data_IF_988870079244
#
_entry.id   IF_988870079244
#
_cell.length_a   1.000
_cell.length_b   1.000
_cell.length_c   1.000
_cell.angle_alpha   90.00
_cell.angle_beta   90.00
_cell.angle_gamma   90.00
#
_symmetry.space_group_name_H-M   'P 1'
#
loop_
_entity.id
_entity.type
_entity.pdbx_description
1 polymer ?
#
# COMPACT_ATOMS: atom_id res chain seq x y z
N UNK A 1 6.65 26.28 -9.98
CA UNK A 1 5.70 25.15 -10.78
C UNK A 1 5.50 23.96 -10.18
N UNK A 2 5.97 23.51 -8.78
CA UNK A 2 5.41 22.00 -8.11
C UNK A 2 4.12 22.32 -7.72
N UNK A 3 3.69 23.42 -7.72
CA UNK A 3 2.10 22.93 -6.66
C UNK A 3 0.80 23.08 -7.86
N UNK A 4 1.23 22.63 -9.28
CA UNK A 4 0.16 21.98 -10.30
C UNK A 4 0.30 20.90 -10.31
N UNK A 5 1.47 20.21 -10.02
CA UNK A 5 1.58 18.78 -10.24
C UNK A 5 0.94 17.68 -8.82
N UNK A 6 0.99 18.59 -7.81
CA UNK A 6 0.63 17.85 -6.52
C UNK A 6 -0.87 18.28 -6.55
N UNK A 7 -1.36 19.10 -7.26
CA UNK A 7 -3.04 19.73 -7.11
C UNK A 7 -3.83 18.80 -8.26
N UNK A 8 -3.14 18.35 -9.61
CA UNK A 8 -3.45 17.53 -10.29
C UNK A 8 -3.49 16.19 -10.27
N UNK A 9 -2.03 16.05 -9.34
CA UNK A 9 -1.89 14.31 -8.30
C UNK A 9 -3.27 14.62 -7.91
N UNK A 10 -3.58 15.03 -6.70
CA UNK A 10 -4.84 14.97 -6.11
C UNK A 10 -6.15 14.76 -6.59
N UNK A 11 -6.39 15.46 -7.42
CA UNK A 11 -7.33 15.74 -8.19
C UNK A 11 -7.74 14.03 -9.51
N UNK A 12 -6.67 13.55 -9.84
CA UNK A 12 -6.01 12.17 -10.29
C UNK A 12 -6.59 11.31 -9.16
N UNK A 13 -6.28 11.57 -8.06
CA UNK A 13 -6.73 10.75 -7.27
C UNK A 13 -7.81 10.58 -6.88
N UNK A 14 -8.68 12.08 -7.49
CA UNK A 14 -10.36 11.54 -7.01
C UNK A 14 -11.01 10.99 -7.26
N UNK A 15 -12.21 10.21 -6.66
CA UNK A 15 -12.93 9.41 -7.27
C UNK A 15 -14.23 9.88 -8.84
N UNK A 16 -14.03 11.46 -8.77
CA UNK A 16 -14.87 12.32 -9.60
C UNK A 16 -14.53 12.42 -10.77
N UNK A 17 -13.10 12.74 -10.86
CA UNK A 17 -12.31 13.07 -11.72
C UNK A 17 -12.52 12.51 -12.99
N UNK A 18 -12.47 10.92 -12.94
CA UNK A 18 -12.80 10.51 -13.96
C UNK A 18 -13.81 9.96 -14.59
N UNK A 19 -14.66 10.04 -13.91
CA UNK A 19 -16.48 10.20 -14.23
C UNK A 19 -16.85 11.62 -15.10
N UNK A 20 -16.55 12.91 -14.30
CA UNK A 20 -16.36 14.18 -14.86
C UNK A 20 -16.02 14.14 -16.21
N UNK A 21 -14.94 13.32 -16.89
CA UNK A 21 -14.32 13.52 -17.77
C UNK A 21 -14.83 12.48 -19.27
N UNK A 22 -15.65 11.40 -18.73
CA UNK A 22 -15.90 10.48 -19.01
C UNK A 22 -17.56 11.39 -19.85
N UNK A 23 -18.34 12.39 -19.05
CA UNK A 23 -19.21 12.75 -18.89
C UNK A 23 -19.25 13.94 -19.92
N UNK A 24 -18.22 14.67 -19.97
CA UNK A 24 -17.82 15.38 -20.76
C UNK A 24 -17.71 15.37 -22.27
N UNK A 25 -16.50 14.11 -22.13
CA UNK A 25 -16.66 13.51 -23.97
C UNK A 25 -17.91 12.59 -24.44
N UNK A 26 -18.65 11.87 -23.42
CA UNK A 26 -20.33 11.63 -23.74
C UNK A 26 -21.18 12.62 -24.17
N UNK A 27 -21.15 13.61 -23.54
CA UNK A 27 -21.49 14.85 -24.43
C UNK A 27 -21.25 15.80 -25.78
N UNK A 28 -19.97 15.69 -26.30
CA UNK A 28 -19.45 15.93 -27.54
C UNK A 28 -19.45 14.92 -28.19
N UNK A 29 -20.11 13.48 -27.80
CA UNK A 29 -19.97 12.39 -28.64
C UNK A 29 -21.73 12.30 -29.18
N UNK A 30 -22.50 13.07 -28.06
CA UNK A 30 -23.82 13.44 -28.76
C UNK A 30 -24.33 13.92 -29.21
N UNK A 31 -23.45 15.71 -29.24
CA UNK A 31 -23.49 16.65 -30.34
C UNK A 31 -23.37 15.57 -31.68
N UNK A 32 -22.12 14.72 -31.76
CA UNK A 32 -21.39 14.06 -33.09
C UNK A 32 -22.87 13.46 -33.37
N UNK A 33 -23.48 12.97 -32.85
CA UNK A 33 -24.37 11.50 -33.14
C UNK A 33 -25.44 12.66 -33.95
N UNK A 34 -25.77 13.47 -33.23
CA UNK A 34 -27.02 14.12 -33.83
C UNK A 34 -27.07 15.42 -34.79
N UNK A 35 -25.59 15.78 -34.77
CA UNK A 35 -25.35 16.33 -36.31
C UNK A 35 -24.89 15.39 -36.97
N UNK A 36 -24.41 14.18 -37.25
CA UNK A 36 -24.36 13.05 -38.16
C UNK A 36 -26.00 12.92 -38.62
N UNK A 37 -26.94 12.61 -37.99
CA UNK A 37 -28.24 12.12 -37.66
C UNK A 37 -28.99 13.24 -38.61
N UNK A 38 -28.96 14.58 -38.42
CA UNK A 38 -28.77 15.83 -39.20
C UNK A 38 -28.13 15.35 -40.86
N UNK A 39 -26.55 15.72 -40.62
CA UNK A 39 -25.77 15.77 -42.54
C UNK A 39 -26.87 14.15 -43.39
N UNK A 40 -27.29 13.10 -42.20
CA UNK A 40 -27.39 12.09 -43.15
C UNK A 40 -28.82 12.17 -43.47
N UNK A 41 -29.92 12.77 -42.91
CA UNK A 41 -31.03 13.25 -43.55
C UNK A 41 -30.93 13.99 -44.81
N UNK A 42 -30.11 14.65 -45.27
CA UNK A 42 -29.73 15.32 -46.44
C UNK A 42 -29.09 14.79 -47.68
N UNK A 43 -29.29 13.37 -47.46
CA UNK A 43 -28.11 12.98 -48.10
C UNK A 43 -29.25 11.94 -48.67
N UNK A 44 -29.15 11.23 -49.45
CA UNK A 44 -29.74 9.50 -50.50
C UNK A 44 -28.25 8.68 -50.26
N UNK A 45 -28.11 7.67 -48.79
CA UNK A 45 -26.97 7.31 -49.06
C UNK A 45 -27.42 5.57 -48.86
N UNK A 46 -27.19 4.53 -50.06
CA UNK A 46 -27.35 3.05 -50.39
C UNK A 46 -25.82 2.39 -49.35
N UNK A 47 -25.15 2.96 -48.73
CA UNK A 47 -24.27 1.91 -47.94
C UNK A 47 -24.59 1.49 -46.52
N UNK A 48 -25.62 2.20 -45.68
CA UNK A 48 -26.17 1.72 -44.42
C UNK A 48 -27.13 0.72 -44.69
N UNK A 49 -27.08 -0.46 -43.56
CA UNK A 49 -28.04 -1.03 -43.66
C UNK A 49 -29.04 -0.48 -42.92
N UNK A 50 -30.28 -0.51 -43.63
CA UNK A 50 -31.57 0.01 -43.71
C UNK A 50 -31.99 -0.44 -41.49
N UNK A 51 -31.77 -1.53 -41.54
CA UNK A 51 -32.41 -1.76 -40.08
C UNK A 51 -31.58 -1.36 -39.05
N UNK A 52 -31.03 -0.73 -39.28
CA UNK A 52 -29.81 0.56 -37.89
C UNK A 52 -30.99 1.97 -37.95
N UNK A 53 -31.92 2.18 -38.72
CA UNK A 53 -32.56 3.66 -38.93
C UNK A 53 -33.82 2.89 -38.23
N UNK A 54 -34.21 4.23 -37.76
CA UNK A 54 -35.33 4.18 -36.43
C UNK A 54 -36.24 5.19 -36.94
N UNK A 55 -37.56 5.33 -36.30
CA UNK A 55 -38.29 6.71 -36.62
C UNK A 55 -38.25 7.34 -35.03
N UNK A 56 -38.96 8.66 -34.99
CA UNK A 56 -38.85 9.33 -34.18
C UNK A 56 -39.38 8.64 -32.75
N UNK A 57 -40.35 7.61 -32.55
CA UNK A 57 -41.43 7.51 -31.77
C UNK A 57 -39.98 5.88 -31.12
N UNK A 58 -39.77 5.23 -31.74
CA UNK A 58 -39.07 4.02 -31.61
C UNK A 58 -37.88 4.82 -31.29
N UNK A 59 -37.16 6.17 -31.79
CA UNK A 59 -35.50 6.03 -31.20
C UNK A 59 -35.60 7.04 -29.93
N UNK A 60 -36.98 7.53 -29.78
CA UNK A 60 -37.12 7.99 -28.44
C UNK A 60 -37.47 6.69 -27.23
N UNK A 61 -38.24 5.40 -27.87
CA UNK A 61 -38.62 4.74 -26.97
C UNK A 61 -37.25 3.92 -26.40
N UNK A 62 -36.72 3.61 -27.54
CA UNK A 62 -35.40 2.88 -27.63
C UNK A 62 -33.93 3.83 -26.27
N UNK A 63 -34.28 4.85 -26.77
CA UNK A 63 -32.85 5.57 -25.74
C UNK A 63 -33.43 5.93 -24.37
N UNK A 64 -34.94 6.16 -24.39
CA UNK A 64 -35.23 6.37 -22.96
C UNK A 64 -34.93 5.11 -22.24
N UNK A 65 -35.68 3.64 -22.58
CA UNK A 65 -35.68 2.76 -21.88
C UNK A 65 -33.79 2.27 -21.76
N UNK A 66 -33.11 2.55 -22.49
CA UNK A 66 -31.45 2.55 -22.86
C UNK A 66 -31.19 3.27 -21.54
N UNK A 67 -31.41 4.43 -21.18
CA UNK A 67 -31.03 5.64 -20.44
C UNK A 67 -31.74 4.63 -18.82
N UNK A 68 -32.79 4.59 -18.91
CA UNK A 68 -33.41 3.93 -17.29
C UNK A 68 -32.57 2.32 -17.04
N UNK A 69 -31.98 1.74 -18.01
CA UNK A 69 -31.57 0.57 -17.63
C UNK A 69 -29.83 0.97 -17.46
N UNK A 70 -29.55 1.59 -18.09
CA UNK A 70 -28.16 2.13 -17.38
C UNK A 70 -27.99 2.88 -16.05
N UNK A 71 -29.08 3.55 -15.74
CA UNK A 71 -29.70 4.14 -14.42
C UNK A 71 -29.72 3.31 -13.49
N UNK A 72 -30.25 2.47 -13.94
CA UNK A 72 -30.37 1.36 -12.79
C UNK A 72 -28.98 0.28 -12.46
N UNK A 73 -28.53 0.26 -13.85
CA UNK A 73 -27.28 -0.32 -13.40
C UNK A 73 -26.36 0.62 -12.63
N UNK A 74 -26.28 1.82 -13.27
CA UNK A 74 -25.31 2.84 -12.09
C UNK A 74 -25.88 2.36 -10.92
N UNK A 75 -26.97 2.33 -10.35
CA UNK A 75 -27.15 2.36 -9.08
C UNK A 75 -26.74 1.44 -8.39
N UNK A 76 -26.95 -0.05 -8.77
CA UNK A 76 -26.66 -1.48 -8.35
C UNK A 76 -25.00 -1.29 -7.95
N UNK A 77 -24.17 -0.87 -8.98
CA UNK A 77 -23.13 -0.61 -8.99
C UNK A 77 -22.46 0.30 -7.88
N UNK A 78 -23.29 1.05 -7.15
CA UNK A 78 -22.96 2.32 -6.64
C UNK A 78 -23.19 1.50 -5.49
N UNK A 79 -24.47 0.74 -5.29
CA UNK A 79 -25.07 -0.03 -4.09
C UNK A 79 -23.91 -1.00 -3.79
N UNK A 80 -23.16 -1.86 -4.67
CA UNK A 80 -22.49 -3.28 -4.49
C UNK A 80 -21.15 -2.17 -4.07
N UNK A 81 -20.34 -0.90 -4.34
CA UNK A 81 -19.07 -0.55 -4.51
C UNK A 81 -19.49 -0.40 -2.66
N UNK A 82 -20.51 0.23 -2.45
CA UNK A 82 -20.64 0.31 -0.67
C UNK A 82 -20.95 -0.60 -0.23
N UNK A 83 -21.29 -1.42 -0.80
CA UNK A 83 -21.36 -2.95 0.46
C UNK A 83 -19.97 -3.06 0.63
N UNK A 84 -19.50 -3.56 -0.03
CA UNK A 84 -17.76 -3.97 -0.22
C UNK A 84 -16.54 -3.10 0.59
N UNK A 85 -17.13 -1.74 -0.01
CA UNK A 85 -16.60 -0.60 1.50
C UNK A 85 -16.89 -1.06 2.50
N UNK A 86 -17.96 -1.09 2.93
CA UNK A 86 -18.41 -1.61 4.30
C UNK A 86 -18.30 -2.62 4.54
N UNK A 87 -18.31 -3.92 3.98
CA UNK A 87 -17.33 -5.09 4.28
C UNK A 87 -15.96 -4.62 4.56
N UNK A 88 -15.11 -3.95 3.99
CA UNK A 88 -13.41 -4.08 4.10
C UNK A 88 -13.17 -3.44 5.57
N UNK A 89 -13.80 -2.04 5.59
CA UNK A 89 -13.99 -1.63 6.99
C UNK A 89 -14.19 -2.25 7.98
N UNK A 90 -15.36 -2.93 7.96
CA UNK A 90 -15.57 -4.68 8.57
C UNK A 90 -15.10 -5.31 8.89
N UNK A 91 -14.60 -5.63 7.73
CA UNK A 91 -13.62 -7.41 8.21
C UNK A 91 -12.18 -7.36 8.01
N UNK A 92 -11.46 -6.36 7.24
CA UNK A 92 -9.96 -6.11 7.15
C UNK A 92 -9.37 -4.91 7.91
N UNK A 93 -9.58 -3.73 7.13
CA UNK A 93 -8.87 -2.73 8.26
C UNK A 93 -9.41 -1.44 7.26
N UNK A 94 -9.08 -0.40 7.88
CA UNK A 94 -9.71 1.11 7.43
C UNK A 94 -8.55 1.62 6.26
N UNK A 95 -7.40 0.40 6.56
CA UNK A 95 -6.33 1.58 6.01
C UNK A 95 -6.40 0.33 4.14
N UNK A 96 -6.84 -0.49 4.32
CA UNK A 96 -6.93 -1.00 2.97
C UNK A 96 -8.31 -0.62 1.96
N UNK A 97 -8.81 0.53 2.62
CA UNK A 97 -9.97 1.20 1.85
C UNK A 97 -9.07 2.06 1.07
N UNK A 98 -8.14 2.73 0.91
CA UNK A 98 -7.64 3.59 0.07
C UNK A 98 -7.14 2.59 -0.94
N UNK A 99 -6.75 1.61 -0.70
CA UNK A 99 -6.36 1.01 -2.37
C UNK A 99 -7.83 0.68 -2.82
N UNK A 100 -9.14 0.60 -2.58
CA UNK A 100 -10.52 0.16 -2.89
C UNK A 100 -10.89 1.69 -3.90
N UNK A 101 -10.77 2.79 -3.20
CA UNK A 101 -11.26 3.88 -3.20
C UNK A 101 -10.34 4.36 -4.70
N UNK A 102 -9.53 4.30 -4.99
CA UNK A 102 -8.45 4.19 -5.70
C UNK A 102 -7.89 3.33 -7.02
N UNK A 103 -9.21 2.03 -7.23
CA UNK A 103 -9.11 1.43 -8.03
C UNK A 103 -9.51 1.27 -9.31
N UNK A 104 -8.76 2.02 -10.49
CA UNK A 104 -8.83 2.59 -11.56
C UNK A 104 -9.97 1.99 -12.46
N UNK A 105 -10.08 0.26 -12.55
CA UNK A 105 -10.72 -0.56 -13.04
C UNK A 105 -12.83 -0.28 -12.35
N UNK A 106 -12.05 0.17 -11.25
CA UNK A 106 -14.00 0.61 -10.44
C UNK A 106 -14.22 1.80 -10.92
N UNK A 107 -13.33 3.02 -10.59
CA UNK A 107 -13.47 4.20 -11.24
C UNK A 107 -13.84 4.39 -13.09
N UNK A 108 -13.39 3.64 -13.77
CA UNK A 108 -13.84 3.43 -15.24
C UNK A 108 -14.97 2.94 -15.58
N UNK A 109 -15.48 1.52 -14.73
CA UNK A 109 -16.54 1.23 -14.97
C UNK A 109 -18.16 1.77 -14.58
N UNK A 110 -18.04 2.67 -13.71
CA UNK A 110 -18.37 3.99 -13.14
C UNK A 110 -18.65 5.21 -13.98
N UNK A 111 -17.40 5.45 -14.26
CA UNK A 111 -17.48 6.55 -15.30
C UNK A 111 -18.32 6.66 -17.22
N UNK A 112 -18.00 5.09 -17.38
CA UNK A 112 -18.28 4.58 -18.56
C UNK A 112 -20.12 4.31 -18.22
N UNK A 113 -21.15 3.99 -16.89
CA UNK A 113 -21.94 3.86 -16.95
C UNK A 113 -23.26 5.61 -16.59
N UNK A 114 -22.16 6.31 -15.87
CA UNK A 114 -22.54 7.93 -15.51
C UNK A 114 -22.51 8.42 -17.23
N UNK A 115 -21.43 8.38 -18.18
CA UNK A 115 -21.68 9.03 -19.55
C UNK A 115 -22.71 8.28 -20.34
N UNK A 116 -22.81 6.55 -20.40
CA UNK A 116 -24.18 6.30 -21.10
C UNK A 116 -25.29 6.78 -20.90
N UNK A 117 -25.78 7.20 -19.58
CA UNK A 117 -26.72 7.98 -19.32
C UNK A 117 -26.46 9.26 -20.02
N UNK A 118 -25.65 9.88 -19.42
CA UNK A 118 -25.34 11.32 -20.05
C UNK A 118 -25.78 11.82 -21.55
N UNK A 119 -25.08 10.42 -22.13
CA UNK A 119 -25.05 10.76 -23.50
C UNK A 119 -26.84 10.36 -24.02
N UNK A 120 -27.27 9.63 -23.42
CA UNK A 120 -28.63 9.47 -23.84
C UNK A 120 -29.36 10.39 -23.48
N UNK A 121 -29.20 10.97 -22.42
CA UNK A 121 -30.10 12.11 -21.56
C UNK A 121 -29.92 13.46 -23.05
N UNK A 122 -28.79 13.19 -23.09
CA UNK A 122 -28.57 14.52 -24.49
C UNK A 122 -29.28 14.24 -25.56
N UNK A 123 -28.98 13.12 -25.85
CA UNK A 123 -29.76 12.85 -27.25
C UNK A 123 -31.21 12.71 -27.21
N UNK A 124 -31.72 12.42 -26.00
CA UNK A 124 -33.05 12.91 -25.90
C UNK A 124 -33.80 14.13 -25.81
N UNK A 125 -32.84 15.20 -25.17
CA UNK A 125 -33.09 16.64 -25.36
C UNK A 125 -32.59 16.97 -26.68
N UNK A 126 -31.82 16.46 -27.76
CA UNK A 126 -31.29 17.35 -28.81
C UNK A 126 -32.64 16.63 -29.88
N UNK A 127 -32.97 15.50 -29.69
CA UNK A 127 -33.92 14.68 -30.61
C UNK A 127 -35.17 15.50 -30.48
N UNK A 128 -35.09 16.12 -31.91
CA UNK A 128 -36.80 16.93 -31.58
C UNK A 128 -37.65 16.88 -33.23
N UNK A 129 -39.18 16.35 -33.15
CA UNK A 129 -39.82 15.85 -33.93
C UNK A 129 -39.59 16.90 -34.92
N UNK A 130 -40.16 18.14 -34.60
CA UNK A 130 -40.08 19.18 -35.62
C UNK A 130 -38.50 19.00 -36.73
N UNK A 131 -37.74 18.50 -36.56
CA UNK A 131 -36.38 18.56 -37.10
C UNK A 131 -36.48 18.36 -38.80
N UNK A 132 -37.61 17.53 -39.18
CA UNK A 132 -37.91 17.16 -40.52
C UNK A 132 -37.30 15.85 -40.86
N UNK A 133 -36.60 14.95 -39.79
CA UNK A 133 -35.43 14.09 -39.95
C UNK A 133 -37.01 13.13 -40.44
N UNK A 134 -36.91 11.98 -41.01
CA UNK A 134 -37.55 10.92 -41.19
C UNK A 134 -37.19 9.60 -40.90
N UNK A 135 -35.31 9.81 -40.53
CA UNK A 135 -35.08 8.24 -40.46
C UNK A 135 -33.83 8.55 -39.47
N UNK A 136 -33.50 7.99 -38.09
CA UNK A 136 -32.32 8.44 -37.01
C UNK A 136 -31.48 7.31 -36.70
N UNK A 137 -30.67 7.30 -36.90
CA UNK A 137 -29.23 6.46 -36.77
C UNK A 137 -29.00 6.52 -35.26
N UNK A 138 -29.13 7.68 -34.73
CA UNK A 138 -28.64 7.68 -32.62
C UNK A 138 -29.44 6.77 -32.36
N UNK A 139 -30.11 5.72 -32.51
CA UNK A 139 -30.98 4.78 -31.57
C UNK A 139 -29.66 3.19 -31.57
N UNK A 140 -29.23 3.12 -33.24
CA UNK A 140 -28.29 2.19 -33.19
C UNK A 140 -26.90 2.49 -32.49
N UNK A 141 -26.46 3.69 -32.45
CA UNK A 141 -25.45 4.46 -31.36
C UNK A 141 -25.76 4.40 -29.99
N UNK A 142 -26.66 4.81 -30.08
CA UNK A 142 -27.22 4.53 -28.16
C UNK A 142 -27.81 3.06 -27.74
N UNK A 143 -28.09 1.62 -28.84
CA UNK A 143 -27.42 0.68 -28.66
C UNK A 143 -26.23 -0.07 -28.56
N UNK A 144 -25.30 0.44 -29.23
CA UNK A 144 -23.79 0.16 -28.93
C UNK A 144 -23.43 0.46 -28.06
N UNK A 145 -23.61 1.64 -27.38
CA UNK A 145 -23.64 2.30 -25.97
C UNK A 145 -23.81 1.03 -24.77
N UNK A 146 -25.19 0.60 -25.13
CA UNK A 146 -25.76 -0.60 -24.46
C UNK A 146 -25.50 -1.25 -24.21
N UNK A 147 -24.70 -1.89 -25.25
CA UNK A 147 -24.19 -3.01 -25.63
C UNK A 147 -22.77 -3.39 -24.65
N UNK A 148 -21.64 -1.85 -25.04
CA UNK A 148 -20.99 -1.68 -24.25
C UNK A 148 -21.12 -1.59 -22.88
N UNK A 149 -22.50 -0.80 -22.16
CA UNK A 149 -22.25 -1.00 -20.47
C UNK A 149 -23.16 -2.46 -20.01
N UNK A 150 -23.74 -3.17 -21.17
CA UNK A 150 -23.69 -4.65 -20.68
C UNK A 150 -22.55 -5.40 -20.45
N UNK A 151 -21.61 -5.30 -21.40
CA UNK A 151 -20.05 -5.96 -20.97
C UNK A 151 -19.94 -5.50 -20.10
N UNK A 152 -19.84 -4.36 -19.72
CA UNK A 152 -18.50 -3.51 -18.70
C UNK A 152 -19.25 -3.98 -17.28
N UNK A 153 -20.90 -4.18 -17.32
CA UNK A 153 -21.41 -4.82 -16.50
C UNK A 153 -21.05 -6.13 -15.75
N UNK A 154 -20.82 -6.75 -16.72
CA UNK A 154 -20.40 -8.17 -16.74
C UNK A 154 -19.24 -8.12 -15.98
N UNK A 155 -18.30 -7.56 -16.49
CA UNK A 155 -16.94 -7.40 -16.24
C UNK A 155 -16.83 -6.82 -15.07
N UNK A 156 -17.37 -5.57 -14.75
CA UNK A 156 -17.71 -5.72 -13.12
C UNK A 156 -18.02 -6.26 -11.81
N UNK A 157 -19.44 -7.32 -12.43
CA UNK A 157 -18.88 -8.37 -11.66
C UNK A 157 -18.05 -9.34 -11.02
N UNK A 158 -17.66 -9.68 -12.07
CA UNK A 158 -16.71 -10.16 -12.72
C UNK A 158 -15.13 -10.17 -11.28
N UNK A 159 -14.87 -8.48 -11.89
CA UNK A 159 -14.00 -7.93 -11.44
C UNK A 159 -14.22 -8.00 -9.40
N UNK A 160 -15.42 -7.58 -8.87
CA UNK A 160 -15.72 -7.85 -7.92
C UNK A 160 -15.95 -8.80 -7.13
N UNK A 161 -16.36 -9.96 -7.46
CA UNK A 161 -16.48 -10.89 -6.84
C UNK A 161 -14.56 -11.37 -7.10
N UNK A 162 -13.47 -11.33 -7.78
CA UNK A 162 -12.12 -11.72 -7.48
C UNK A 162 -11.71 -10.77 -6.57
N UNK A 163 -12.46 -9.41 -6.78
CA UNK A 163 -11.60 -8.16 -5.53
C UNK A 163 -11.76 -8.57 -4.06
N UNK A 164 -13.30 -9.12 -3.84
CA UNK A 164 -13.54 -9.28 -2.59
C UNK A 164 -12.15 -10.61 -1.67
N UNK A 165 -12.25 -11.30 -2.95
CA UNK A 165 -10.81 -12.72 -2.18
C UNK A 165 -9.94 -11.99 -1.58
N UNK A 166 -9.77 -12.33 -0.19
CA UNK A 166 -9.03 -11.80 0.76
C UNK A 166 -7.95 -12.53 0.38
N UNK A 167 -7.41 -13.12 0.22
CA UNK A 167 -6.32 -13.52 -0.71
C UNK A 167 -5.48 -12.56 -2.12
N UNK A 168 -6.64 -12.77 -2.96
CA UNK A 168 -6.07 -11.23 -4.05
C UNK A 168 -5.90 -9.80 -3.24
N UNK A 169 -6.42 -9.03 -1.98
CA UNK A 169 -5.97 -8.27 -1.26
C UNK A 169 -4.06 -7.95 -0.82
N UNK A 170 -4.52 -9.25 0.07
CA UNK A 170 -3.05 -9.79 0.63
C UNK A 170 -2.21 -9.65 -0.04
N UNK A 171 -2.17 -10.52 -1.35
CA UNK A 171 -1.45 -10.98 -2.46
C UNK A 171 -0.75 -9.43 -3.48
N UNK A 172 -1.80 -8.62 -3.32
CA UNK A 172 -1.67 -6.83 -4.32
C UNK A 172 -0.38 -6.15 -2.97
N UNK A 173 -0.94 -6.42 -1.42
CA UNK A 173 -0.42 -5.58 -0.72
C UNK A 173 1.11 -5.99 -0.76
N UNK A 174 1.50 -7.28 -1.30
CA UNK A 174 2.58 -7.76 -1.19
C UNK A 174 3.64 -7.50 -2.35
N UNK A 175 2.90 -7.50 -3.77
CA UNK A 175 3.48 -7.02 -4.62
C UNK A 175 4.09 -5.68 -4.84
N UNK A 176 2.77 -4.24 -4.37
CA UNK A 176 2.74 -3.14 -4.49
C UNK A 176 4.10 -3.13 -3.16
N UNK A 177 4.09 -3.62 -1.62
CA UNK A 177 4.85 -3.35 -1.09
C UNK A 177 6.48 -3.55 -2.06
N UNK A 178 7.05 -5.16 -2.45
CA UNK A 178 8.17 -5.11 -2.89
C UNK A 178 8.53 -4.39 -4.19
N UNK A 179 7.68 -4.08 -4.49
CA UNK A 179 7.70 -2.94 -5.39
C UNK A 179 8.67 -2.09 -5.24
N UNK A 180 7.97 -1.54 -3.86
CA UNK A 180 8.41 -0.25 -3.23
C UNK A 180 9.84 -0.42 -2.28
N UNK A 181 10.36 -1.76 -2.38
CA UNK A 181 11.45 -1.93 -1.95
C UNK A 181 12.85 -2.07 -3.00
N UNK A 182 12.33 -2.11 -4.29
CA UNK A 182 12.72 -2.54 -5.57
C UNK A 182 13.28 -0.80 -5.90
N UNK A 183 12.40 -0.34 -5.75
CA UNK A 183 12.12 1.04 -6.34
C UNK A 183 12.42 2.66 -5.11
N UNK A 184 12.69 1.99 -3.85
CA UNK A 184 12.99 2.90 -3.11
C UNK A 184 14.66 3.40 -3.19
N UNK A 185 14.78 5.14 -3.33
CA UNK A 185 15.89 5.77 -3.85
C UNK A 185 16.93 5.44 -2.68
N UNK A 186 16.42 5.08 -1.12
CA UNK A 186 17.77 4.91 0.13
C UNK A 186 18.01 3.37 0.05
N UNK A 187 17.08 2.54 -0.71
CA UNK A 187 17.91 1.44 -0.90
C UNK A 187 18.48 0.60 -2.64
N UNK A 188 18.32 2.39 -2.98
CA UNK A 188 19.55 2.32 -4.76
C UNK A 188 20.21 2.52 -4.78
N UNK A 189 20.90 3.70 -3.91
CA UNK A 189 21.65 4.53 -3.49
C UNK A 189 23.03 4.41 -2.51
N UNK A 190 22.46 3.94 -1.22
CA UNK A 190 23.37 3.95 0.13
C UNK A 190 23.23 2.73 0.39
N UNK A 191 23.37 1.77 -0.25
CA UNK A 191 23.53 0.50 0.02
C UNK A 191 25.14 -0.09 0.21
N UNK A 192 26.21 0.93 -0.15
CA UNK A 192 27.30 0.81 -0.66
C UNK A 192 28.05 0.82 0.75
N UNK A 193 28.42 1.55 1.69
CA UNK A 193 29.15 1.50 2.85
C UNK A 193 28.29 1.44 4.19
N UNK A 194 28.76 0.87 5.16
CA UNK A 194 28.71 0.58 6.62
C UNK A 194 28.96 1.65 7.46
N UNK A 195 30.16 2.39 7.02
CA UNK A 195 30.39 3.48 7.37
C UNK A 195 31.00 4.48 5.98
N UNK A 196 30.82 5.16 5.80
CA UNK A 196 30.70 6.13 5.02
C UNK A 196 32.88 6.90 4.47
N UNK A 197 33.47 6.37 4.28
CA UNK A 197 34.67 6.46 3.87
C UNK A 197 35.09 7.83 4.21
N UNK A 198 34.45 8.84 4.39
CA UNK A 198 34.62 10.10 4.77
C UNK A 198 33.93 10.64 5.68
N UNK A 199 33.12 9.98 6.90
CA UNK A 199 32.36 10.97 7.99
C UNK A 199 33.22 12.27 8.41
N UNK A 200 33.30 12.94 8.32
CA UNK A 200 34.79 14.16 8.65
C UNK A 200 33.58 14.57 10.02
N UNK A 201 33.91 13.44 11.47
CA UNK A 201 33.31 13.88 12.64
C UNK A 201 33.65 15.57 13.40
N UNK A 202 35.20 15.86 12.52
CA UNK A 202 35.39 17.47 12.84
C UNK A 202 34.80 18.58 12.95
N UNK A 203 33.56 17.80 11.47
CA UNK A 203 33.00 19.41 11.39
C UNK A 203 31.95 19.02 12.63
N UNK A 204 31.36 18.38 12.89
CA UNK A 204 30.94 18.22 14.59
C UNK A 204 31.28 19.19 15.62
N UNK A 205 32.91 18.94 15.58
CA UNK A 205 33.55 19.82 16.65
C UNK A 205 33.67 21.38 16.43
N UNK A 206 34.05 21.71 14.99
CA UNK A 206 34.53 22.62 14.47
C UNK A 206 33.37 23.76 14.11
N UNK A 207 32.43 23.38 14.31
CA UNK A 207 31.06 24.00 13.80
C UNK A 207 29.72 24.27 15.28
N UNK A 208 29.08 24.76 15.50
CA UNK A 208 27.88 25.04 16.46
C UNK A 208 26.40 24.43 15.68
N UNK A 209 26.55 23.76 16.25
CA UNK A 209 24.53 23.46 15.79
C UNK A 209 23.93 24.26 15.88
N UNK A 210 23.21 24.62 14.36
CA UNK A 210 22.13 25.61 13.88
C UNK A 210 20.48 24.69 13.92
N UNK A 211 19.76 24.95 15.25
CA UNK A 211 18.41 24.21 14.73
C UNK A 211 17.62 24.84 14.27
N UNK A 212 16.79 23.99 13.34
CA UNK A 212 15.69 24.81 12.48
C UNK A 212 14.27 24.53 12.63
N UNK A 213 13.37 25.19 13.04
CA UNK A 213 12.23 25.08 13.78
C UNK A 213 11.10 25.43 12.40
N UNK A 214 10.03 24.41 12.99
CA UNK A 214 8.83 24.48 12.49
C UNK A 214 8.36 25.78 12.43
N UNK A 215 8.16 26.16 11.22
CA UNK A 215 7.05 27.70 11.12
C UNK A 215 5.56 27.11 11.25
N UNK A 216 5.21 25.99 11.29
CA UNK A 216 3.74 26.07 11.22
C UNK A 216 3.41 24.11 11.61
N UNK A 217 2.51 24.13 12.45
CA UNK A 217 2.04 22.74 12.70
C UNK A 217 1.48 21.93 11.70
N UNK A 218 1.74 20.40 11.69
CA UNK A 218 1.53 19.24 10.45
C UNK A 218 1.65 18.51 10.87
N UNK A 219 1.90 16.90 10.60
CA UNK A 219 1.91 15.76 10.25
C UNK A 219 3.40 16.03 8.95
N UNK A 220 4.68 15.70 9.07
CA UNK A 220 5.50 15.49 8.27
C UNK A 220 4.82 14.47 7.35
N UNK A 221 4.34 14.72 6.03
CA UNK A 221 3.83 13.73 5.06
C UNK A 221 5.39 13.05 3.99
N UNK A 222 5.65 14.67 3.19
CA UNK A 222 6.77 14.03 2.28
C UNK A 222 8.43 14.48 2.85
N UNK A 223 9.13 14.36 2.32
CA UNK A 223 10.62 14.65 2.82
C UNK A 223 11.33 14.74 1.11
N UNK A 224 12.07 15.71 0.61
CA UNK A 224 12.09 15.59 -0.96
C UNK A 224 14.03 15.03 -0.69
N UNK A 225 14.32 14.64 -0.02
CA UNK A 225 15.45 13.58 0.35
C UNK A 225 16.89 13.99 -0.92
N UNK A 226 16.45 14.01 -2.18
CA UNK A 226 17.07 14.27 -3.12
C UNK A 226 17.81 15.58 -3.26
N UNK A 227 16.57 16.36 -3.48
CA UNK A 227 16.22 17.53 -3.30
C UNK A 227 17.55 18.25 -2.01
N UNK A 228 17.83 17.88 -0.80
CA UNK A 228 17.94 18.19 0.34
C UNK A 228 19.79 18.09 0.32
N UNK A 229 19.68 16.52 -0.43
CA UNK A 229 21.54 16.56 -0.74
C UNK A 229 21.88 16.84 -1.33
N UNK A 230 21.46 17.70 -2.40
CA UNK A 230 22.04 18.45 -3.40
C UNK A 230 22.20 20.07 -2.94
N UNK A 231 21.13 20.15 -2.34
CA UNK A 231 20.85 21.48 -1.52
C UNK A 231 22.48 21.24 -0.15
N UNK A 232 22.39 20.80 0.67
CA UNK A 232 23.48 20.27 1.79
C UNK A 232 25.09 20.40 0.74
N UNK A 233 24.97 20.21 -0.39
CA UNK A 233 26.28 20.01 -0.80
C UNK A 233 26.48 20.93 -1.45
N UNK A 234 25.97 21.79 -2.09
CA UNK A 234 26.01 23.44 -2.38
C UNK A 234 26.53 24.51 -1.02
N UNK A 235 25.71 24.08 0.02
CA UNK A 235 25.89 24.98 1.06
C UNK A 235 27.23 24.37 2.08
N UNK A 236 28.42 22.99 1.52
CA UNK A 236 28.93 22.36 2.48
C UNK A 236 28.30 22.22 3.67
N UNK A 237 26.71 21.91 3.75
CA UNK A 237 26.40 21.35 5.26
C UNK A 237 25.93 19.83 5.10
N UNK A 238 26.17 19.92 6.94
CA UNK A 238 25.49 17.96 7.70
C UNK A 238 23.78 18.46 7.77
N UNK A 239 22.66 17.95 7.49
CA UNK A 239 21.72 18.02 8.05
C UNK A 239 21.15 16.58 8.84
N UNK A 240 20.80 16.92 10.06
CA UNK A 240 20.06 15.72 10.69
C UNK A 240 19.11 16.25 11.03
N UNK A 241 18.15 15.27 10.96
CA UNK A 241 16.42 14.77 11.07
C UNK A 241 16.42 15.08 12.49
N UNK A 242 15.75 15.83 12.99
CA UNK A 242 15.38 15.53 14.58
C UNK A 242 14.02 14.67 14.32
N UNK A 243 13.14 15.04 13.29
CA UNK A 243 11.63 14.01 12.73
C UNK A 243 11.84 13.38 11.77
N UNK A 244 11.03 12.13 11.69
CA UNK A 244 10.94 11.41 10.66
C UNK A 244 9.23 11.17 9.53
N UNK A 245 9.40 11.50 8.55
CA UNK A 245 7.81 11.31 7.75
C UNK A 245 6.90 10.33 8.56
N UNK A 246 5.99 11.07 8.82
CA UNK A 246 4.47 10.18 9.82
C UNK A 246 4.36 10.71 11.34
N UNK A 247 6.06 11.76 11.34
CA UNK A 247 5.36 12.42 12.72
C UNK A 247 4.75 14.08 12.71
N UNK A 248 4.15 14.02 13.75
CA UNK A 248 3.42 15.49 14.27
C UNK A 248 4.23 16.49 14.61
N UNK A 249 4.39 17.54 13.86
CA UNK A 249 5.29 18.67 14.00
C UNK A 249 4.75 19.45 14.45
N UNK A 250 4.88 20.57 15.69
CA UNK A 250 4.06 21.62 16.53
C UNK A 250 5.00 22.73 16.23
N UNK A 251 4.41 23.77 15.89
CA UNK A 251 4.95 25.27 15.67
C UNK A 251 6.07 25.51 16.52
N UNK A 252 6.80 25.75 16.47
CA UNK A 252 8.50 26.36 17.03
C UNK A 252 9.03 25.14 18.03
N UNK A 253 8.64 23.81 16.93
CA UNK A 253 9.61 22.50 17.71
C UNK A 253 10.82 22.15 17.15
N UNK A 254 11.75 21.74 17.07
CA UNK A 254 12.81 21.94 16.47
C UNK A 254 12.79 20.60 15.31
N UNK A 255 13.00 20.84 14.00
CA UNK A 255 12.85 19.54 13.35
C UNK A 255 14.03 19.05 12.70
N UNK A 256 14.93 20.41 12.33
CA UNK A 256 16.62 19.44 11.78
C UNK A 256 17.45 20.17 12.72
N UNK A 257 18.61 19.89 12.39
CA UNK A 257 19.59 20.12 12.58
C UNK A 257 20.89 20.26 11.47
N UNK A 258 21.25 21.76 11.70
CA UNK A 258 22.38 21.80 10.73
C UNK A 258 23.59 22.20 11.08
N UNK A 259 24.67 21.98 10.58
CA UNK A 259 26.34 21.67 10.67
C UNK A 259 26.79 22.54 9.42
N UNK A 260 27.47 23.65 9.17
CA UNK A 260 28.14 24.10 7.87
C UNK A 260 29.36 25.38 8.35
N UNK A 261 30.23 24.99 7.64
CA UNK A 261 31.29 26.07 7.80
C UNK A 261 31.08 27.24 6.91
N UNK A 262 29.86 27.07 6.09
CA UNK A 262 28.94 28.49 5.52
C UNK A 262 28.33 29.58 6.02
N UNK A 263 28.73 30.49 6.81
CA UNK A 263 28.25 31.33 7.69
C UNK A 263 27.08 32.19 6.59
N UNK A 264 27.14 31.96 5.63
CA UNK A 264 26.13 33.08 4.18
C UNK A 264 24.95 32.03 4.33
N UNK A 265 24.70 31.06 4.68
CA UNK A 265 23.32 30.05 4.41
C UNK A 265 22.64 30.33 4.95
N UNK A 266 21.65 30.40 4.29
CA UNK A 266 19.92 30.72 5.22
C UNK A 266 19.90 29.03 5.27
N UNK A 267 19.88 28.63 6.81
CA UNK A 267 19.17 27.12 7.22
C UNK A 267 18.02 26.86 7.61
N UNK A 268 17.19 27.88 7.47
CA UNK A 268 15.35 27.79 6.95
C UNK A 268 14.71 27.47 5.77
N UNK A 269 15.56 28.01 4.87
CA UNK A 269 15.77 27.56 3.46
C UNK A 269 15.57 25.85 3.55
N UNK A 270 15.86 25.18 3.99
CA UNK A 270 15.78 23.84 4.46
C UNK A 270 14.36 23.05 4.16
N UNK A 271 13.29 24.34 4.90
CA UNK A 271 12.52 23.64 5.44
C UNK A 271 11.08 23.58 4.23
N UNK A 272 11.75 24.05 3.09
CA UNK A 272 11.33 23.84 1.46
C UNK A 272 11.12 22.12 1.19
N UNK A 273 11.88 21.49 1.49
CA UNK A 273 12.06 20.34 1.49
C UNK A 273 10.93 19.30 2.19
N UNK A 274 10.79 20.03 3.11
CA UNK A 274 9.48 19.34 3.77
C UNK A 274 7.86 19.33 3.13
N UNK A 275 7.15 18.89 3.15
CA UNK A 275 5.47 18.54 2.58
C UNK A 275 4.78 18.49 4.12
N UNK A 276 4.59 19.22 4.76
CA UNK A 276 3.46 19.14 6.00
C UNK A 276 1.94 19.48 5.46
N UNK A 277 1.09 18.74 6.38
CA UNK A 277 -0.25 18.42 5.75
C UNK A 277 -1.01 18.19 7.46
N UNK A 278 -2.24 18.60 7.63
CA UNK A 278 -3.58 18.73 8.39
C UNK A 278 -3.71 17.15 9.09
N UNK A 279 -3.29 15.69 8.17
CA UNK A 279 -3.80 14.47 7.91
C UNK A 279 -2.26 13.61 8.09
N UNK A 280 -2.00 12.48 8.91
CA UNK A 280 -1.07 11.48 8.46
C UNK A 280 -1.41 11.16 7.49
N UNK A 281 -1.20 11.48 6.44
CA UNK A 281 -1.55 10.81 5.22
C UNK A 281 -0.67 9.93 5.21
N UNK A 282 -0.91 8.29 4.97
CA UNK A 282 0.27 6.85 5.27
C UNK A 282 1.15 7.36 4.07
N UNK A 283 2.29 7.75 4.29
CA UNK A 283 2.86 7.53 3.26
C UNK A 283 3.35 6.06 2.95
N UNK A 284 3.26 6.11 1.67
CA UNK A 284 3.12 4.70 1.12
C UNK A 284 4.21 4.14 0.75
N UNK A 285 4.98 3.43 1.89
CA UNK A 285 5.68 3.09 2.33
C UNK A 285 5.92 1.83 2.72
N UNK A 286 7.56 1.01 3.25
CA UNK A 286 7.36 -0.54 3.58
C UNK A 286 6.71 -0.88 4.37
N UNK A 287 6.76 -0.04 5.65
CA UNK A 287 6.21 -0.17 6.86
C UNK A 287 4.59 -0.10 6.81
N UNK A 288 4.05 0.62 5.98
CA UNK A 288 2.57 0.43 5.69
C UNK A 288 2.47 -0.61 5.03
N UNK A 289 2.50 -1.46 4.58
CA UNK A 289 2.68 -2.49 3.71
C UNK A 289 2.33 -3.53 4.58
N UNK A 290 3.48 -3.37 5.44
CA UNK A 290 3.49 -4.63 6.48
C UNK A 290 2.36 -4.48 7.41
N UNK A 291 2.46 -3.62 8.14
CA UNK A 291 1.03 -3.20 8.91
C UNK A 291 -0.47 -3.20 8.27
N UNK A 292 -0.39 -2.96 7.21
CA UNK A 292 -1.76 -3.75 6.65
C UNK A 292 -1.86 -5.04 6.73
N UNK A 293 -0.76 -5.59 6.60
CA UNK A 293 -1.11 -7.21 6.52
C UNK A 293 -1.09 -8.15 8.20
N UNK A 294 -0.66 -6.68 8.94
CA UNK A 294 -0.51 -7.28 10.40
C UNK A 294 -2.09 -7.38 10.72
N UNK A 295 -2.50 -6.11 10.43
CA UNK A 295 -4.29 -5.62 11.08
C UNK A 295 -4.94 -6.68 10.00
N UNK A 296 -4.83 -7.33 9.43
CA UNK A 296 -5.72 -8.03 8.35
C UNK A 296 -5.87 -9.42 9.33
N UNK A 297 -4.35 -9.86 9.43
CA UNK A 297 -4.13 -10.93 10.26
C UNK A 297 -4.69 -10.92 12.07
N UNK A 298 -4.35 -9.90 12.57
CA UNK A 298 -4.87 -9.36 13.74
C UNK A 298 -6.70 -9.24 14.17
N UNK A 299 -7.28 -9.19 12.95
CA UNK A 299 -8.59 -9.44 12.13
C UNK A 299 -9.28 -10.67 12.36
N UNK A 300 -8.38 -11.30 11.67
CA UNK A 300 -8.48 -12.54 11.28
C UNK A 300 -8.56 -13.84 12.45
N UNK A 301 -7.64 -13.68 13.31
CA UNK A 301 -7.20 -14.44 14.58
C UNK A 301 -8.32 -13.73 15.59
N UNK A 302 -9.09 -12.74 15.75
CA UNK A 302 -9.71 -11.89 16.86
C UNK A 302 -10.84 -13.09 16.92
N UNK A 303 -11.41 -12.89 18.20
CA UNK A 303 -12.49 -13.96 18.60
C UNK A 303 -14.13 -13.72 17.63
N UNK A 304 -14.32 -12.61 17.01
CA UNK A 304 -15.17 -12.27 16.23
C UNK A 304 -15.22 -13.11 14.69
N UNK A 305 -14.19 -13.35 13.91
CA UNK A 305 -13.66 -13.41 12.99
C UNK A 305 -13.60 -15.16 13.07
N UNK A 306 -12.18 -15.40 13.90
CA UNK A 306 -11.84 -16.27 13.90
C UNK A 306 -11.32 -17.49 12.96
N UNK A 307 -10.60 -16.77 11.56
CA UNK A 307 -10.00 -16.94 11.05
C UNK A 307 -8.09 -17.29 10.60
N UNK A 308 -7.86 -18.33 11.10
CA UNK A 308 -6.47 -18.31 11.34
C UNK A 308 -5.74 -18.78 9.82
N UNK A 309 -6.54 -19.50 8.77
CA UNK A 309 -6.13 -19.47 8.26
C UNK A 309 -5.41 -18.29 7.05
N UNK A 310 -6.71 -17.46 7.17
CA UNK A 310 -6.30 -15.70 7.15
C UNK A 310 -5.35 -15.19 7.05
N UNK A 311 -5.34 -15.36 8.58
CA UNK A 311 -3.69 -14.80 9.53
C UNK A 311 -2.57 -15.82 9.23
N UNK A 312 -2.37 -16.61 8.42
CA UNK A 312 -1.21 -17.53 8.41
C UNK A 312 -0.44 -17.16 6.97
N UNK A 313 -1.76 -17.14 5.75
CA UNK A 313 -1.51 -16.33 4.38
C UNK A 313 -0.80 -14.92 4.87
N UNK A 314 -1.54 -13.66 5.54
CA UNK A 314 -1.00 -12.90 6.13
C UNK A 314 0.80 -12.38 6.82
N UNK A 315 1.07 -13.82 7.07
CA UNK A 315 1.93 -13.84 7.98
C UNK A 315 3.06 -14.44 7.29
N UNK A 316 2.93 -15.36 5.72
CA UNK A 316 3.89 -15.90 4.96
C UNK A 316 4.25 -14.90 4.09
N UNK A 317 3.03 -14.06 3.49
CA UNK A 317 3.22 -12.84 2.78
C UNK A 317 4.25 -11.71 3.63
N UNK A 318 4.03 -11.60 5.35
CA UNK A 318 4.72 -10.75 6.01
C UNK A 318 6.63 -11.33 5.72
N UNK A 319 6.51 -12.31 6.09
CA UNK A 319 7.63 -13.04 5.82
C UNK A 319 8.54 -13.06 4.76
N UNK A 320 7.86 -13.09 3.05
CA UNK A 320 8.45 -12.59 1.88
C UNK A 320 8.25 -11.49 1.71
N UNK A 321 8.33 -10.89 2.15
CA UNK A 321 8.38 -8.75 2.35
C UNK A 321 9.65 -8.96 2.94
N UNK A 322 9.71 -9.33 4.48
CA UNK A 322 11.11 -9.40 5.13
C UNK A 322 12.12 -10.17 4.53
N UNK A 323 12.01 -11.03 3.85
CA UNK A 323 13.38 -12.09 2.99
C UNK A 323 13.43 -11.45 2.24
N UNK A 324 12.77 -10.60 1.52
CA UNK A 324 13.36 -9.77 0.57
C UNK A 324 13.99 -8.64 1.00
N UNK A 325 13.42 -8.18 2.30
CA UNK A 325 13.81 -6.55 2.64
C UNK A 325 15.45 -6.57 2.70
N UNK A 326 15.70 -8.20 3.47
CA UNK A 326 16.62 -8.77 3.93
C UNK A 326 17.93 -8.77 3.27
N UNK A 327 17.63 -9.11 1.62
CA UNK A 327 18.15 -9.35 0.51
C UNK A 327 19.19 -7.90 0.31
N UNK A 328 17.89 -6.60 0.73
CA UNK A 328 18.41 -5.53 0.35
C UNK A 328 19.51 -5.22 1.28
N UNK A 329 20.77 -4.84 1.19
CA UNK A 329 21.29 -3.80 2.56
C UNK A 329 20.32 -2.61 2.85
N UNK A 330 19.51 -2.75 4.15
CA UNK A 330 18.97 -1.64 4.44
C UNK A 330 19.40 -0.19 4.86
N UNK A 331 19.03 0.42 4.13
CA UNK A 331 19.32 2.28 4.01
C UNK A 331 20.31 2.89 5.20
N UNK A 332 21.82 3.23 5.54
CA UNK A 332 22.13 3.86 5.87
C UNK A 332 21.57 4.85 6.46
N UNK A 333 21.75 4.81 7.65
CA UNK A 333 21.40 6.94 8.48
C UNK A 333 21.78 7.71 8.05
N UNK A 334 22.86 7.51 7.63
CA UNK A 334 23.74 8.44 7.12
C UNK A 334 23.80 8.67 5.12
N UNK A 335 23.20 9.74 4.37
CA UNK A 335 23.24 9.60 3.09
C UNK A 335 23.90 10.76 2.42
N UNK A 336 24.53 9.90 1.64
CA UNK A 336 25.83 11.06 1.38
C UNK A 336 25.72 11.84 -0.02
N UNK A 337 26.38 12.52 -0.36
CA UNK A 337 26.38 13.07 -2.23
C UNK A 337 27.07 12.35 -3.02
N UNK A 338 27.33 12.73 -4.26
CA UNK A 338 28.14 11.99 -5.18
C UNK A 338 29.26 11.79 -5.05
N UNK A 339 29.81 12.57 -3.98
CA UNK A 339 31.27 12.17 -4.21
C UNK A 339 31.95 11.77 -2.50
N UNK A 340 30.64 10.84 -2.26
CA UNK A 340 30.43 10.09 -0.89
C UNK A 340 30.38 10.93 0.50
N UNK A 341 30.50 12.56 0.61
CA UNK A 341 30.12 13.33 1.19
C UNK A 341 29.25 12.98 2.50
N UNK A 342 28.97 12.77 3.04
CA UNK A 342 28.01 12.40 4.32
C UNK A 342 27.04 14.18 3.88
N UNK A 343 25.74 13.74 4.30
CA UNK A 343 25.16 15.71 3.34
C UNK A 343 23.65 15.33 4.38
N UNK A 344 22.84 14.13 4.36
CA UNK A 344 21.42 13.95 5.81
C UNK A 344 21.78 12.88 6.43
N UNK A 345 21.40 13.05 7.81
CA UNK A 345 21.13 12.22 8.50
C UNK A 345 19.90 12.12 9.10
N UNK A 346 19.53 10.85 8.95
CA UNK A 346 17.90 10.18 8.90
C UNK A 346 18.10 9.38 9.61
N UNK A 347 17.60 8.82 10.51
CA UNK A 347 17.44 7.61 11.29
C UNK A 347 16.75 6.63 10.35
N UNK A 348 17.25 5.50 10.42
CA UNK A 348 16.45 4.76 9.51
C UNK A 348 15.99 3.57 10.64
N UNK A 349 15.20 2.65 10.58
CA UNK A 349 14.40 1.38 10.98
C UNK A 349 15.88 0.06 10.46
N UNK A 350 16.03 -0.51 12.03
CA UNK A 350 17.09 -1.67 11.78
C UNK A 350 16.19 -2.92 10.95
N UNK A 351 16.69 -3.81 10.60
CA UNK A 351 16.51 -5.26 10.30
C UNK A 351 15.31 -5.97 11.51
N UNK A 352 15.71 -5.71 12.66
CA UNK A 352 15.16 -6.45 14.08
C UNK A 352 13.86 -5.23 14.14
N UNK A 353 14.03 -4.20 14.09
CA UNK A 353 12.54 -2.94 14.07
C UNK A 353 11.25 -3.43 13.42
N UNK A 354 11.78 -4.03 11.83
CA UNK A 354 11.14 -4.61 11.11
C UNK A 354 10.39 -5.57 11.63
N UNK A 355 11.16 -6.97 12.15
CA UNK A 355 10.70 -8.23 12.78
C UNK A 355 10.10 -8.23 13.99
N UNK A 356 10.46 -7.12 14.75
CA UNK A 356 9.85 -6.64 16.06
C UNK A 356 8.13 -6.43 15.55
N UNK A 357 7.88 -5.06 14.82
CA UNK A 357 6.74 -4.36 14.15
C UNK A 357 5.84 -5.19 13.67
N UNK A 358 6.64 -6.43 13.13
CA UNK A 358 5.45 -7.59 12.08
C UNK A 358 5.38 -8.22 13.14
N UNK A 359 5.80 -9.23 14.34
CA UNK A 359 5.48 -9.87 14.60
C UNK A 359 4.50 -9.63 16.41
N UNK A 360 5.17 -9.22 17.37
CA UNK A 360 4.46 -8.45 18.32
C UNK A 360 3.31 -8.67 18.86
N UNK A 361 2.36 -8.08 18.20
CA UNK A 361 0.93 -8.35 18.08
C UNK A 361 -0.12 -9.90 17.84
N UNK A 362 0.63 -10.67 16.65
CA UNK A 362 0.48 -11.46 16.35
C UNK A 362 1.19 -12.67 17.27
N UNK A 363 2.34 -12.40 17.86
CA UNK A 363 2.63 -13.00 18.89
C UNK A 363 2.10 -12.78 20.29
N UNK A 364 1.35 -11.68 20.38
CA UNK A 364 0.74 -11.62 22.01
C UNK A 364 -0.71 -12.08 21.53
N UNK A 365 -1.02 -11.68 20.60
CA UNK A 365 -2.80 -12.07 20.37
C UNK A 365 -2.89 -13.58 19.62
N UNK A 366 -2.06 -14.25 19.58
CA UNK A 366 -1.70 -15.90 18.69
C UNK A 366 -1.03 -16.53 20.12
N UNK A 367 -1.05 -16.24 20.71
CA UNK A 367 0.08 -16.67 22.17
C UNK A 367 -0.59 -18.47 22.04
N UNK A 368 -2.22 -18.24 22.11
CA UNK A 368 -2.85 -19.88 22.89
C UNK A 368 -2.98 -20.66 21.23
N UNK A 369 -2.40 -19.93 19.77
CA UNK A 369 -2.82 -20.61 18.81
C UNK A 369 -1.66 -21.39 17.96
N UNK A 370 -1.98 -22.27 18.41
CA UNK A 370 -0.43 -23.55 17.63
C UNK A 370 -0.10 -22.97 15.84
N UNK A 371 -1.24 -22.95 15.02
CA UNK A 371 -1.05 -22.50 14.26
C UNK A 371 -0.77 -21.48 13.40
N UNK A 372 -0.48 -20.10 14.61
CA UNK A 372 -0.49 -18.77 14.31
C UNK A 372 0.90 -18.77 14.95
N UNK A 373 1.73 -19.42 15.82
CA UNK A 373 3.37 -19.61 16.36
C UNK A 373 4.12 -19.85 15.49
N UNK A 374 3.16 -21.48 14.64
CA UNK A 374 4.37 -22.30 13.79
C UNK A 374 4.59 -21.45 12.78
N UNK A 375 2.97 -20.93 12.05
CA UNK A 375 3.99 -20.04 10.95
C UNK A 375 4.27 -18.89 11.01
N UNK A 376 4.68 -18.05 12.38
CA UNK A 376 5.49 -16.89 12.24
C UNK A 376 6.71 -17.90 12.43
N UNK A 377 7.15 -18.95 13.01
CA UNK A 377 8.84 -20.10 13.03
C UNK A 377 9.13 -19.90 12.18
N UNK A 378 7.91 -20.27 10.63
CA UNK A 378 8.43 -20.68 9.31
C UNK A 378 8.42 -19.68 8.57
N UNK A 379 7.91 -18.38 9.12
CA UNK A 379 8.00 -17.23 8.14
C UNK A 379 9.61 -16.51 8.67
N UNK A 380 9.97 -16.79 9.73
CA UNK A 380 11.67 -16.65 10.14
C UNK A 380 12.14 -17.46 9.70
N UNK A 381 12.12 -18.68 9.34
CA UNK A 381 12.78 -19.93 8.85
C UNK A 381 13.03 -19.38 7.68
N UNK A 382 11.98 -18.94 6.34
CA UNK A 382 11.99 -18.63 5.19
C UNK A 382 12.86 -17.31 4.77
N UNK A 383 13.01 -16.25 6.01
CA UNK A 383 14.16 -15.11 6.10
C UNK A 383 15.29 -15.70 6.20
N UNK A 384 15.39 -16.88 7.18
CA UNK A 384 17.18 -17.01 7.43
C UNK A 384 17.48 -17.70 5.47
N UNK A 385 16.59 -19.18 5.36
CA UNK A 385 17.35 -20.02 4.44
C UNK A 385 17.67 -18.87 3.32
N UNK A 386 16.79 -17.45 2.68
CA UNK A 386 17.67 -16.45 2.07
C UNK A 386 18.31 -15.45 1.67
N UNK A 387 19.04 -15.44 3.14
CA UNK A 387 19.46 -14.57 3.19
C UNK A 387 21.05 -14.48 3.95
N UNK A 388 21.72 -13.51 4.50
CA UNK A 388 22.86 -13.24 4.64
C UNK A 388 23.43 -13.97 6.38
N UNK A 389 24.31 -14.59 6.71
CA UNK A 389 24.86 -14.96 7.97
C UNK A 389 24.73 -14.31 8.76
N UNK A 390 24.32 -12.63 8.58
CA UNK A 390 24.16 -12.12 9.85
C UNK A 390 22.32 -12.12 9.76
N UNK A 391 21.46 -11.91 9.08
CA UNK A 391 20.43 -11.94 9.07
C UNK A 391 20.24 -13.55 9.57
N UNK A 392 20.55 -14.30 9.14
CA UNK A 392 20.14 -16.08 10.00
C UNK A 392 20.63 -15.65 11.19
N UNK A 393 21.54 -15.43 12.07
CA UNK A 393 22.03 -15.13 13.44
C UNK A 393 20.53 -13.79 14.25
N UNK A 394 20.33 -12.80 13.55
CA UNK A 394 19.39 -11.78 13.60
C UNK A 394 17.89 -12.81 14.02
N UNK A 395 17.67 -13.63 12.77
CA UNK A 395 16.05 -14.14 13.02
C UNK A 395 16.16 -15.21 13.78
N UNK A 396 17.81 -15.87 14.12
CA UNK A 396 17.63 -17.26 14.89
C UNK A 396 17.94 -16.54 16.80
N UNK A 397 18.34 -15.16 16.81
CA UNK A 397 17.86 -14.70 18.12
C UNK A 397 17.06 -14.44 18.48
N UNK A 398 16.02 -13.48 17.52
CA UNK A 398 14.40 -13.37 17.51
C UNK A 398 13.66 -14.08 17.49
N UNK A 399 13.55 -15.40 17.48
CA UNK A 399 13.31 -16.56 17.93
C UNK A 399 12.84 -16.71 19.36
N UNK A 400 13.90 -16.24 20.54
CA UNK A 400 13.41 -16.42 21.34
C UNK A 400 12.27 -15.43 21.98
N UNK A 401 12.88 -14.27 21.66
CA UNK A 401 11.39 -13.67 22.01
C UNK A 401 10.06 -13.84 21.61
N UNK A 402 9.93 -14.81 20.07
CA UNK A 402 8.71 -15.32 20.23
C UNK A 402 8.39 -16.28 20.79
N UNK A 403 9.41 -17.34 21.11
CA UNK A 403 9.02 -18.15 22.19
C UNK A 403 8.55 -17.69 23.91
N UNK A 404 9.12 -16.82 23.85
CA UNK A 404 8.32 -15.98 25.40
C UNK A 404 7.31 -15.24 25.18
N UNK A 405 6.88 -15.51 24.47
CA UNK A 405 5.22 -15.11 24.16
C UNK A 405 3.92 -16.21 24.62
N UNK A 406 4.71 -17.58 24.03
CA UNK A 406 3.56 -18.40 23.95
C UNK A 406 3.43 -18.73 25.44
N UNK A 407 1.92 -19.16 24.95
CA UNK A 407 1.01 -19.38 26.48
C UNK A 407 1.13 -21.20 26.54
N UNK A 408 2.08 -21.19 26.97
CA UNK A 408 2.56 -22.89 27.41
C UNK A 408 1.41 -23.59 28.50
N UNK A 409 0.82 -23.03 28.99
CA UNK A 409 -0.11 -23.75 29.81
C UNK A 409 -0.97 -23.95 29.07
N UNK A 410 -1.53 -23.56 28.36
CA UNK A 410 -2.66 -23.67 27.26
C UNK A 410 -2.53 -24.93 26.28
N UNK A 411 -1.39 -24.93 25.77
CA UNK A 411 -0.80 -25.88 24.73
C UNK A 411 -0.57 -27.85 25.28
N UNK A 412 -1.18 -28.68 24.24
CA UNK A 412 -1.00 -29.97 24.68
C UNK A 412 0.29 -30.27 24.25
N UNK A 413 1.08 -31.87 24.55
CA UNK A 413 2.05 -32.08 24.36
C UNK A 413 2.75 -32.51 22.99
N UNK A 414 1.62 -32.56 22.36
CA UNK A 414 1.68 -32.62 20.47
C UNK A 414 2.05 -31.25 20.02
N UNK A 415 1.95 -30.23 20.80
CA UNK A 415 1.63 -28.67 19.83
C UNK A 415 2.85 -28.79 20.29
N UNK A 416 3.80 -28.73 21.62
CA UNK A 416 5.01 -28.87 21.51
C UNK A 416 6.03 -29.47 21.29
N UNK A 417 5.96 -30.60 20.57
CA UNK A 417 6.69 -31.37 19.52
C UNK A 417 6.17 -30.67 18.35
N UNK A 418 5.58 -30.11 17.73
CA UNK A 418 5.25 -29.25 16.20
C UNK A 418 5.84 -28.39 16.99
N UNK A 419 6.15 -27.83 17.70
CA UNK A 419 6.79 -26.56 17.54
C UNK A 419 8.71 -26.76 17.73
N UNK A 420 8.71 -27.79 18.59
CA UNK A 420 10.35 -27.98 18.47
C UNK A 420 10.93 -28.80 17.20
N UNK A 421 9.55 -29.44 16.20
CA UNK A 421 10.05 -29.28 14.47
C UNK A 421 10.36 -28.18 14.03
N UNK A 422 9.19 -27.26 13.94
CA UNK A 422 9.67 -25.60 13.63
C UNK A 422 10.85 -25.10 13.92
N UNK A 423 11.60 -25.37 15.91
CA UNK A 423 12.62 -24.73 15.81
C UNK A 423 13.87 -25.56 14.72
N UNK A 424 13.63 -26.91 14.63
CA UNK A 424 14.90 -28.00 14.18
C UNK A 424 14.90 -27.05 12.67
N UNK A 425 13.53 -26.98 11.99
CA UNK A 425 13.84 -26.40 10.42
C UNK A 425 14.19 -25.00 10.82
N UNK A 426 13.74 -24.44 11.39
CA UNK A 426 14.27 -22.46 11.59
C UNK A 426 16.04 -23.08 12.08
N UNK A 427 16.45 -23.74 13.36
CA UNK A 427 17.74 -24.13 13.35
C UNK A 427 18.61 -24.57 12.19
N UNK A 428 18.32 -25.45 11.38
CA UNK A 428 19.01 -25.36 10.19
C UNK A 428 19.43 -24.52 9.38
N UNK A 429 18.29 -24.04 8.90
CA UNK A 429 18.32 -22.83 8.01
C UNK A 429 18.94 -21.33 8.32
N UNK A 430 19.36 -21.46 9.66
CA UNK A 430 19.92 -20.16 10.60
C UNK A 430 21.34 -21.07 10.97
N UNK A 431 22.13 -22.22 9.86
CA UNK A 431 22.98 -22.26 10.75
C UNK A 431 23.37 -22.75 11.99
N UNK A 432 22.51 -23.59 12.67
CA UNK A 432 22.62 -23.54 14.16
C UNK A 432 22.26 -25.05 14.54
N UNK A 433 23.08 -26.23 13.62
CA UNK A 433 22.19 -27.39 13.54
C UNK A 433 22.37 -28.32 14.78
N UNK A 434 23.33 -27.89 15.53
CA UNK A 434 23.24 -28.79 17.14
C UNK A 434 23.08 -28.25 18.38
N UNK A 435 21.63 -26.70 18.12
CA UNK A 435 21.41 -26.07 18.86
C UNK A 435 20.70 -26.91 19.82
N UNK A 436 21.13 -26.41 21.29
CA UNK A 436 20.31 -27.25 22.61
C UNK A 436 19.10 -27.02 22.53
N UNK A 437 18.23 -28.45 22.55
CA UNK A 437 16.70 -28.79 22.56
C UNK A 437 16.33 -28.35 24.35
N UNK A 438 16.79 -29.07 24.98
CA UNK A 438 16.96 -29.01 26.01
C UNK A 438 17.18 -27.82 26.93
N UNK A 439 17.86 -26.86 26.41
CA UNK A 439 17.88 -25.74 26.90
C UNK A 439 16.11 -24.90 26.73
N UNK A 440 16.00 -24.91 25.73
CA UNK A 440 14.50 -24.66 25.53
C UNK A 440 13.37 -25.54 25.75
N UNK A 441 13.12 -26.59 26.01
CA UNK A 441 12.27 -27.41 26.77
C UNK A 441 12.36 -27.11 28.55
N UNK A 442 13.55 -26.88 28.99
CA UNK A 442 13.70 -26.29 30.44
C UNK A 442 13.63 -25.21 30.93
N UNK A 443 14.12 -24.24 29.49
CA UNK A 443 13.18 -22.84 30.00
C UNK A 443 11.72 -22.24 29.50
N UNK A 444 11.05 -22.88 29.04
CA UNK A 444 9.98 -22.48 28.45
C UNK A 444 8.64 -23.53 29.00
N UNK A 445 8.71 -24.94 28.70
CA UNK A 445 8.16 -25.79 28.78
C UNK A 445 7.13 -26.09 30.31
N UNK A 446 6.02 -26.33 30.72
CA UNK A 446 5.89 -26.43 32.05
C UNK A 446 6.55 -27.77 32.73
N UNK A 447 6.66 -27.74 33.75
CA UNK A 447 7.44 -28.76 34.88
C UNK A 447 7.49 -30.13 33.94
N UNK A 448 6.01 -30.96 33.50
CA UNK A 448 5.92 -32.35 33.71
C UNK A 448 7.13 -32.64 32.08
N UNK A 449 7.10 -31.91 31.39
CA UNK A 449 8.04 -31.93 29.82
C UNK A 449 9.27 -31.31 29.86
N UNK A 450 9.75 -30.91 31.36
CA UNK A 450 11.34 -30.34 31.42
C UNK A 450 11.89 -31.96 31.19
N UNK A 451 13.27 -31.66 31.07
CA UNK A 451 14.35 -32.85 30.67
C UNK A 451 15.03 -32.85 32.19
N UNK A 452 15.33 -33.89 32.25
CA UNK A 452 16.18 -34.50 33.85
C UNK A 452 17.44 -34.24 34.38
N UNK A 453 18.20 -33.31 33.15
CA UNK A 453 19.69 -33.34 32.92
C UNK A 453 19.85 -31.88 33.55
N UNK A 454 18.94 -31.20 33.53
CA UNK A 454 19.31 -29.48 33.48
C UNK A 454 20.17 -29.09 35.05
N UNK A 455 19.27 -30.57 36.44
CA UNK A 455 19.45 -30.05 37.95
C UNK A 455 20.67 -30.35 38.14
N UNK A 456 22.15 -31.04 37.58
CA UNK A 456 23.43 -31.42 37.81
C UNK A 456 24.51 -30.61 37.04
N UNK A 457 24.19 -29.10 36.27
CA UNK A 457 25.19 -28.09 35.97
C UNK A 457 25.01 -27.12 36.59
N UNK A 458 24.35 -27.04 38.17
CA UNK A 458 24.36 -25.55 38.87
C UNK A 458 24.59 -25.95 40.25
N UNK A 459 25.36 -27.20 40.30
CA UNK A 459 26.12 -27.62 41.72
C UNK A 459 27.20 -27.80 41.51
N UNK A 460 28.36 -27.08 40.95
CA UNK A 460 29.45 -27.53 41.04
C UNK A 460 30.32 -25.63 40.66
N UNK A 461 30.25 -24.93 41.52
CA UNK A 461 31.09 -23.76 41.91
C UNK A 461 30.98 -23.70 43.25
#
# INVERSE_FOLDING_TARGET
>A
MNLNIHIFNKARKSFWFVPFLFSVISLVLALITFYFDWWLSQHDYPLFPKVLFSNFDLSMTIISTIASSIMTMTTITFSTIMVVLTTFLSQYSPRTLQNFINDRPTQRVLAIFVSGVVYCITLLVLLQDESGQKLYISSAFAGIVAIICLFVFVYFVHHVSNWVKVSNLIHNITIKTNQKIDNSYLYRKNAINEQPSNFNETLFDDTEPIMVYSEQSGYLQQLNIEGMIKKAAKDDAVIRMVKTPGEYLLEGTPVMTAWTTNKEINVEDYLEFLVLGPDKEPMEDIELGIRKLVEIALRAISPAINDPNTAKNCIEEIGIILSKLAKHKLPSSYLSDEENNVRIILEQPTFVDYLYRSFYQLRHYGKQDISIIAEILRSLRMIGENNSEETKRMVWTFKDYILEGIDYDSLQNLDMQYIMRHLDELAASSGQPNWDKDEVRNKYFPEQYKTSDSYHHQKEE
#
